data_IF_249486965473
#
_entry.id   IF_249486965473
#
_cell.length_a   1.000
_cell.length_b   1.000
_cell.length_c   1.000
_cell.angle_alpha   90.00
_cell.angle_beta   90.00
_cell.angle_gamma   90.00
#
_symmetry.space_group_name_H-M   'P 1'
#
loop_
_entity.id
_entity.type
_entity.pdbx_description
1 polymer ?
#
# COMPACT_ATOMS: atom_id res chain seq x y z
N UNK A 1 -16.47 5.22 12.06
CA UNK A 1 -16.00 6.60 11.58
C UNK A 1 -15.90 6.67 10.34
N UNK A 2 -15.46 6.05 9.30
CA UNK A 2 -15.85 6.45 7.93
C UNK A 2 -17.27 6.43 7.04
N UNK A 3 -17.83 6.64 7.82
CA UNK A 3 -19.60 7.43 7.41
C UNK A 3 -19.76 7.93 7.84
N UNK A 4 -19.37 8.41 9.36
CA UNK A 4 -19.74 9.77 10.09
C UNK A 4 -18.56 10.27 8.90
N UNK A 5 -17.62 10.39 8.71
CA UNK A 5 -16.74 11.20 7.41
C UNK A 5 -17.16 11.45 6.50
N UNK A 6 -17.96 10.71 5.67
CA UNK A 6 -18.40 11.08 4.69
C UNK A 6 -19.60 11.32 4.70
N UNK A 7 -20.43 11.40 5.43
CA UNK A 7 -21.80 11.93 5.97
C UNK A 7 -21.85 13.30 6.37
N UNK A 8 -20.57 13.93 7.03
CA UNK A 8 -19.85 15.31 7.37
C UNK A 8 -19.06 15.87 6.20
N UNK A 9 -19.19 15.45 4.99
CA UNK A 9 -18.85 15.99 3.45
C UNK A 9 -17.12 16.36 3.48
N UNK A 10 -16.54 14.79 4.48
CA UNK A 10 -15.48 14.81 3.70
C UNK A 10 -14.71 14.10 2.25
N UNK A 11 -13.52 14.58 1.86
CA UNK A 11 -13.25 14.24 0.05
C UNK A 11 -12.27 12.63 0.36
N UNK A 12 -11.99 12.26 1.22
CA UNK A 12 -10.82 11.73 1.72
C UNK A 12 -11.15 10.62 3.16
N UNK A 13 -10.52 9.41 3.23
CA UNK A 13 -10.72 8.35 4.26
C UNK A 13 -8.80 8.12 3.99
N UNK A 14 -7.55 8.50 4.85
CA UNK A 14 -6.89 7.86 5.17
C UNK A 14 -6.23 6.50 6.07
N UNK A 15 -5.07 5.97 5.74
CA UNK A 15 -5.36 4.46 6.29
C UNK A 15 -3.78 4.71 6.75
N UNK A 16 -2.99 4.58 7.53
CA UNK A 16 -1.54 4.48 7.57
C UNK A 16 -0.68 3.09 7.83
N UNK A 17 -0.40 2.77 6.69
CA UNK A 17 0.05 1.60 6.28
C UNK A 17 1.54 1.18 7.39
N UNK A 18 1.40 0.73 8.83
CA UNK A 18 2.18 0.59 9.47
C UNK A 18 1.87 -0.81 9.84
N UNK A 19 2.80 -1.67 10.82
CA UNK A 19 2.61 -3.13 11.18
C UNK A 19 2.80 -2.54 12.96
N UNK A 20 3.87 -1.73 13.03
CA UNK A 20 4.05 -1.71 14.08
C UNK A 20 4.95 -0.18 15.17
N UNK A 21 4.53 0.10 16.07
CA UNK A 21 4.95 1.15 17.12
C UNK A 21 5.86 0.65 18.18
N UNK A 22 7.03 0.53 17.81
CA UNK A 22 7.80 0.15 19.80
C UNK A 22 9.30 1.14 19.52
N UNK A 23 9.40 1.88 20.83
CA UNK A 23 10.55 2.74 21.25
C UNK A 23 10.28 4.10 21.19
N UNK A 24 8.82 4.43 21.12
CA UNK A 24 8.68 6.06 20.81
C UNK A 24 8.19 6.57 22.09
N UNK A 25 8.37 5.94 23.76
CA UNK A 25 8.31 6.51 24.77
C UNK A 25 6.51 6.23 25.15
N UNK A 26 5.69 5.44 24.25
CA UNK A 26 4.51 5.30 24.60
C UNK A 26 4.26 3.77 24.29
N UNK A 27 3.06 3.02 24.99
CA UNK A 27 3.03 1.73 25.39
C UNK A 27 3.13 1.15 23.94
N UNK A 28 3.44 0.12 23.75
CA UNK A 28 3.50 -0.65 22.28
C UNK A 28 1.88 -0.99 21.57
N UNK A 29 2.50 -0.46 20.39
CA UNK A 29 1.03 -0.78 19.31
C UNK A 29 0.78 -0.84 18.28
N UNK A 30 -0.13 -1.20 17.55
CA UNK A 30 0.00 -1.56 15.56
C UNK A 30 -1.47 -1.00 15.38
N UNK A 31 -1.37 -0.51 14.04
CA UNK A 31 -2.69 -0.33 13.15
C UNK A 31 -3.63 -1.85 13.00
N UNK A 32 -4.54 -1.83 12.25
CA UNK A 32 -4.99 -2.38 11.62
C UNK A 32 -4.40 -2.71 10.36
N UNK A 33 -3.77 -3.84 9.89
CA UNK A 33 -3.62 -3.75 8.34
C UNK A 33 -4.15 -3.18 7.42
N UNK A 34 -3.38 -2.14 6.35
CA UNK A 34 -3.72 -1.15 6.13
C UNK A 34 -4.64 -1.92 4.54
N UNK A 35 -4.17 -2.87 3.91
CA UNK A 35 -4.79 -2.84 2.58
C UNK A 35 -6.23 -4.16 2.76
N UNK A 36 -6.06 -4.66 3.93
CA UNK A 36 -7.25 -5.49 4.18
C UNK A 36 -8.41 -4.32 4.88
N UNK A 37 -7.88 -3.42 6.01
CA UNK A 37 -9.08 -2.38 5.96
C UNK A 37 -9.55 -1.44 4.92
N UNK A 38 -8.78 -1.02 4.03
CA UNK A 38 -9.30 -0.05 2.92
C UNK A 38 -10.31 -1.01 1.88
N UNK A 39 -10.05 -2.28 1.96
CA UNK A 39 -10.78 -3.59 1.19
C UNK A 39 -12.23 -2.95 1.81
N UNK A 40 -12.59 -3.32 3.21
CA UNK A 40 -13.42 -3.24 3.78
C UNK A 40 -14.46 -1.75 3.85
N UNK A 41 -13.56 -0.66 4.08
CA UNK A 41 -13.78 0.46 3.72
C UNK A 41 -14.28 1.04 2.47
N UNK A 42 -13.68 0.61 1.76
CA UNK A 42 -14.41 0.77 0.26
C UNK A 42 -15.22 0.10 0.13
N UNK A 43 -16.28 -1.30 0.44
CA UNK A 43 -17.44 -1.79 0.41
C UNK A 43 -18.59 -1.21 1.13
N UNK A 44 -17.87 -0.22 2.12
CA UNK A 44 -19.20 0.32 3.25
C UNK A 44 -19.79 2.39 2.90
N UNK A 45 -18.35 2.69 2.25
CA UNK A 45 -18.53 4.25 1.58
C UNK A 45 -18.95 3.94 0.20
N UNK A 46 -18.89 5.13 -0.48
CA UNK A 46 -19.58 4.98 -1.68
C UNK A 46 -19.41 6.57 -2.50
N UNK A 47 -18.72 7.55 -1.80
CA UNK A 47 -18.26 8.85 -2.23
C UNK A 47 -16.82 9.11 -1.77
N UNK A 48 -16.29 8.96 -0.79
CA UNK A 48 -15.03 9.15 -0.27
C UNK A 48 -14.18 8.66 -0.96
N UNK A 49 -12.78 9.20 -1.39
CA UNK A 49 -11.69 8.89 -2.17
C UNK A 49 -10.74 8.04 -0.41
N UNK A 50 -10.18 6.90 -0.94
CA UNK A 50 -9.78 5.85 0.27
C UNK A 50 -8.01 5.64 0.20
N UNK A 51 -7.42 6.11 0.54
CA UNK A 51 -5.55 5.42 0.68
C UNK A 51 -4.90 5.23 1.36
N UNK A 52 -4.20 4.51 1.30
CA UNK A 52 -3.00 4.35 2.15
C UNK A 52 -2.07 5.98 2.25
N UNK A 53 -1.63 6.06 3.58
CA UNK A 53 -0.76 7.34 4.13
C UNK A 53 0.76 6.70 4.75
N UNK A 54 1.34 6.55 3.83
CA UNK A 54 1.34 5.85 2.67
C UNK A 54 1.83 4.38 2.29
N UNK A 55 1.49 3.68 1.18
CA UNK A 55 1.67 2.85 1.10
C UNK A 55 3.37 2.38 1.25
N UNK A 56 4.25 1.74 1.71
CA UNK A 56 5.18 0.95 2.17
C UNK A 56 5.61 0.06 1.03
N UNK A 57 6.09 0.46 -0.67
CA UNK A 57 6.75 -0.36 -1.25
C UNK A 57 7.61 -1.50 -0.71
N UNK A 58 8.51 -0.94 0.03
CA UNK A 58 9.17 -2.28 0.49
C UNK A 58 8.46 -3.23 1.60
N UNK A 59 7.37 -3.46 1.98
CA UNK A 59 6.83 -4.41 2.47
C UNK A 59 5.96 -5.42 1.69
N UNK A 60 5.88 -5.31 0.58
CA UNK A 60 5.46 -6.50 -0.39
C UNK A 60 6.18 -6.74 -1.59
N UNK A 61 5.95 -7.81 -2.10
CA UNK A 61 6.50 -7.60 -3.67
C UNK A 61 5.92 -6.77 -4.12
N UNK A 62 6.47 -5.83 -5.34
CA UNK A 62 5.93 -5.01 -5.97
C UNK A 62 5.27 -5.34 -6.68
N UNK A 63 5.01 -6.86 -7.46
CA UNK A 63 3.37 -7.13 -8.25
C UNK A 63 2.59 -6.95 -7.63
N UNK A 64 2.90 -8.20 -6.44
CA UNK A 64 1.72 -8.29 -5.23
C UNK A 64 1.21 -7.05 -4.83
N UNK A 65 1.91 -6.10 -4.61
CA UNK A 65 0.49 -4.82 -4.33
C UNK A 65 0.15 -4.13 -5.24
N UNK A 66 1.15 -4.23 -6.40
CA UNK A 66 0.11 -3.90 -7.71
C UNK A 66 -1.12 -4.49 -7.64
N UNK A 67 -1.25 -5.37 -7.81
CA UNK A 67 -2.32 -6.62 -7.50
C UNK A 67 -3.45 -5.95 -6.37
N UNK A 68 -2.84 -5.95 -5.26
CA UNK A 68 -3.96 -5.29 -4.18
C UNK A 68 -4.70 -4.10 -4.14
N UNK A 69 -3.72 -3.14 -4.84
CA UNK A 69 -4.00 -2.03 -5.65
C UNK A 69 -4.97 -2.06 -6.26
N UNK A 70 -5.05 -2.74 -7.41
CA UNK A 70 -5.79 -2.99 -7.90
C UNK A 70 -7.12 -3.12 -7.77
N UNK A 71 -7.16 -4.25 -6.95
CA UNK A 71 -8.33 -4.86 -6.49
C UNK A 71 -9.06 -4.09 -5.70
N UNK A 72 -8.56 -3.35 -4.98
CA UNK A 72 -9.20 -2.41 -4.00
C UNK A 72 -9.77 -0.94 -4.65
N UNK A 73 -8.83 -0.99 -5.57
CA UNK A 73 -9.68 0.37 -6.56
C UNK A 73 -10.89 -0.58 -7.79
N UNK A 74 -10.88 -1.00 -7.84
CA UNK A 74 -11.95 -1.68 -8.30
C UNK A 74 -13.04 -2.28 -7.53
N UNK A 75 -12.91 -2.51 -6.42
CA UNK A 75 -14.09 -2.81 -4.99
C UNK A 75 -14.62 -1.69 -4.65
N UNK A 76 -13.79 -0.44 -4.89
CA UNK A 76 -13.93 0.94 -4.65
C UNK A 76 -14.77 1.62 -5.90
N UNK A 77 -14.67 1.23 -6.63
CA UNK A 77 -15.76 1.51 -7.76
C UNK A 77 -14.94 3.00 -8.71
N UNK A 78 -12.98 3.28 -8.48
CA UNK A 78 -12.35 3.75 -8.77
C UNK A 78 -12.18 4.83 -7.48
N UNK A 79 -11.94 4.64 -6.47
CA UNK A 79 -11.82 5.65 -5.29
C UNK A 79 -10.90 5.72 -4.91
N UNK A 80 -9.42 4.54 -5.17
CA UNK A 80 -8.55 4.73 -4.58
C UNK A 80 -7.55 5.81 -4.74
N UNK A 81 -7.07 6.32 -4.04
CA UNK A 81 -5.86 7.33 -4.37
C UNK A 81 -4.13 6.23 -3.65
N UNK A 82 -3.21 5.40 -4.65
CA UNK A 82 -2.56 5.00 -4.31
C UNK A 82 -1.18 6.15 -4.07
N UNK A 83 -1.39 6.36 -3.07
CA UNK A 83 -0.18 6.99 -1.98
C UNK A 83 1.16 5.96 -2.00
N UNK A 84 2.22 6.53 -2.47
CA UNK A 84 3.52 5.16 -2.32
C UNK A 84 4.82 5.89 -1.51
N UNK A 85 5.93 5.19 -0.74
CA UNK A 85 6.86 5.27 -0.20
C UNK A 85 7.35 4.46 0.30
N UNK A 86 8.74 4.65 0.86
CA UNK A 86 9.97 3.80 0.99
C UNK A 86 10.06 3.23 2.02
N UNK A 87 9.03 3.63 2.96
CA UNK A 87 8.97 3.41 4.52
C UNK A 87 9.81 4.04 5.34
N UNK A 88 9.60 3.81 6.89
CA UNK A 88 10.64 4.45 7.52
C UNK A 88 11.17 4.28 9.08
N UNK A 89 10.13 3.45 9.40
CA UNK A 89 10.72 3.27 10.71
C UNK A 89 11.14 1.94 11.15
N UNK A 90 12.24 1.40 11.16
CA UNK A 90 13.45 0.62 11.06
C UNK A 90 12.78 -0.93 12.27
N UNK A 91 11.58 -0.44 13.11
CA UNK A 91 11.63 -1.32 14.23
C UNK A 91 10.33 -1.95 13.71
N UNK A 92 9.42 -2.33 12.92
CA UNK A 92 8.69 -2.81 11.87
C UNK A 92 9.06 -3.78 11.00
N UNK A 93 10.04 -3.36 10.28
CA UNK A 93 10.74 -3.74 9.73
C UNK A 93 11.69 -5.13 9.96
N UNK A 94 12.57 -4.81 10.65
CA UNK A 94 13.54 -5.72 11.88
C UNK A 94 12.27 -7.06 12.33
N UNK A 95 11.15 -6.23 12.89
CA UNK A 95 10.23 -7.27 13.73
C UNK A 95 9.36 -8.12 12.58
N UNK A 96 9.72 -7.51 11.57
CA UNK A 96 8.25 -8.34 10.47
C UNK A 96 9.25 -8.66 9.22
N UNK A 97 10.44 -8.62 9.77
CA UNK A 97 11.45 -9.80 8.99
C UNK A 97 11.95 -9.04 7.38
N UNK A 98 11.60 -7.93 7.29
CA UNK A 98 11.66 -7.16 5.90
C UNK A 98 13.16 -6.59 6.38
N UNK A 99 13.83 -6.68 4.71
CA UNK A 99 14.75 -5.61 5.19
C UNK A 99 15.08 -4.35 5.01
N UNK A 100 15.51 -3.48 5.54
CA UNK A 100 15.62 -2.04 6.07
C UNK A 100 17.27 -1.40 5.20
N UNK A 101 17.73 -1.71 4.42
CA UNK A 101 18.57 -1.71 3.82
C UNK A 101 17.96 -1.16 2.12
N UNK A 102 19.18 -0.22 1.99
CA UNK A 102 18.64 0.45 0.60
C UNK A 102 17.46 0.72 -0.41
N UNK A 103 16.40 1.65 1.22
CA UNK A 103 15.21 1.60 0.69
C UNK A 103 14.89 2.42 -0.44
N UNK A 104 15.67 3.43 -0.68
CA UNK A 104 15.18 4.08 -1.88
C UNK A 104 15.16 3.82 -3.70
N UNK A 105 16.62 2.78 -3.22
CA UNK A 105 16.63 1.97 -4.48
C UNK A 105 15.74 0.64 -4.57
N UNK A 106 15.58 0.22 -3.47
CA UNK A 106 14.21 -0.68 -3.86
C UNK A 106 12.96 -0.41 -4.08
N UNK A 107 12.63 0.86 -3.48
CA UNK A 107 11.88 1.58 -4.07
C UNK A 107 11.30 2.23 -4.91
N UNK A 108 12.60 2.68 -5.73
CA UNK A 108 12.68 2.93 -7.13
C UNK A 108 12.60 1.94 -7.43
N UNK A 109 12.93 0.23 -8.06
CA UNK A 109 12.53 -0.44 -8.55
C UNK A 109 10.82 -1.29 -8.53
N UNK A 110 10.60 -1.16 -7.25
CA UNK A 110 9.20 -1.58 -6.90
C UNK A 110 8.28 -0.43 -7.38
N UNK A 111 8.76 1.08 -7.32
CA UNK A 111 7.67 2.02 -8.05
C UNK A 111 7.54 1.65 -9.76
N UNK A 112 8.98 0.93 -10.43
CA UNK A 112 8.35 0.91 -11.84
C UNK A 112 7.71 0.14 -12.22
N UNK A 113 8.05 -1.02 -11.49
CA UNK A 113 7.17 -2.02 -11.44
C UNK A 113 5.69 -2.09 -11.19
N UNK A 114 5.41 -1.30 -10.43
CA UNK A 114 4.19 -1.52 -9.86
C UNK A 114 3.36 -0.20 -10.83
N UNK A 115 4.14 0.85 -11.19
CA UNK A 115 3.31 1.61 -12.24
C UNK A 115 3.07 1.15 -13.76
N UNK A 116 4.22 0.48 -13.97
CA UNK A 116 3.75 -0.70 -15.69
C UNK A 116 2.54 -1.41 -15.20
N UNK A 117 2.72 -2.27 -14.62
CA UNK A 117 1.11 -2.99 -13.76
C UNK A 117 0.17 -2.36 -14.05
N UNK A 118 -0.20 -1.31 -12.94
CA UNK A 118 -1.20 -0.27 -13.22
C UNK A 118 -1.47 0.31 -14.08
N UNK A 119 -0.66 0.43 -15.50
CA UNK A 119 -0.72 1.27 -16.57
C UNK A 119 -1.07 -0.03 -18.03
N UNK A 120 -1.39 -1.63 -17.06
CA UNK A 120 -1.80 -2.31 -18.08
C UNK A 120 -0.86 -3.33 -18.67
N UNK A 121 0.47 -2.75 -18.73
CA UNK A 121 1.39 -3.74 -19.25
C UNK A 121 1.60 -4.96 -18.59
N UNK A 122 1.89 -6.23 -20.00
CA UNK A 122 2.35 -7.32 -19.23
C UNK A 122 4.08 -6.98 -18.71
N UNK A 123 4.36 -7.37 -17.70
CA UNK A 123 6.11 -6.99 -16.77
C UNK A 123 6.47 -7.89 -16.57
N UNK A 124 8.16 -8.22 -17.25
CA UNK A 124 8.88 -8.81 -17.22
C UNK A 124 10.16 -7.77 -16.50
N UNK A 125 10.78 -7.79 -15.10
CA UNK A 125 11.60 -7.21 -14.75
C UNK A 125 12.52 -7.56 -14.26
N UNK A 126 13.74 -7.59 -14.37
CA UNK A 126 15.31 -8.63 -13.74
C UNK A 126 16.06 -7.22 -12.82
N UNK A 127 15.81 -6.59 -11.60
CA UNK A 127 16.12 -5.64 -10.78
C UNK A 127 17.37 -6.33 -10.18
N UNK A 128 18.09 -5.69 -9.26
CA UNK A 128 18.99 -5.64 -7.99
C UNK A 128 18.23 -6.57 -7.08
N UNK A 129 16.68 -5.54 -6.82
CA UNK A 129 16.53 -6.11 -5.52
C UNK A 129 15.05 -6.66 -6.06
N UNK A 130 14.53 -6.46 -6.85
CA UNK A 130 13.18 -7.14 -7.17
C UNK A 130 13.52 -7.63 -8.75
N UNK A 131 12.43 -8.78 -8.55
CA UNK A 131 12.00 -9.39 -10.12
C UNK A 131 10.76 -9.99 -10.11
N UNK A 132 9.85 -9.85 -11.28
CA UNK A 132 8.97 -10.71 -12.11
C UNK A 132 9.08 -11.03 -13.10
N UNK A 133 8.38 -11.94 -13.79
CA UNK A 133 8.15 -12.35 -15.04
C UNK A 133 7.01 -12.44 -15.64
N UNK A 134 6.74 -12.34 -16.67
CA UNK A 134 5.35 -12.46 -17.32
C UNK A 134 4.59 -12.02 -16.55
N UNK A 135 4.17 -10.73 -15.50
CA UNK A 135 3.33 -10.55 -14.44
C UNK A 135 2.62 -9.27 -15.39
N UNK A 136 0.80 -9.41 -15.18
CA UNK A 136 0.01 -8.53 -15.67
C UNK A 136 -1.20 -8.10 -15.04
N UNK A 137 -1.57 -7.56 -14.51
CA UNK A 137 -2.56 -7.50 -13.43
C UNK A 137 -4.14 -7.74 -14.45
N UNK A 138 -4.73 -9.09 -14.26
CA UNK A 138 -5.98 -9.03 -14.37
C UNK A 138 -7.16 -9.92 -13.40
N UNK A 139 -8.21 -9.69 -13.26
CA UNK A 139 -8.59 -8.34 -13.82
C UNK A 139 -8.01 -7.14 -13.45
#
# INVERSE_FOLDING_TARGET
>A
MALAAEDAGFDSVWVGDHYLYRGDGRPERGPWEAWTLLAGLATVTTRVRLGPLVACLNFHPPAVLAKIAATVDVVSGGRLVLGMGAGWNRTEFDAFGIPFDHRASRFEESFEIVRRLLDGERVTFAGRWHSTRDAVLLP
#
